data_IF_534163448997
#
_entry.id   IF_534163448997
#
_cell.length_a   1.000
_cell.length_b   1.000
_cell.length_c   1.000
_cell.angle_alpha   90.00
_cell.angle_beta   90.00
_cell.angle_gamma   90.00
#
_symmetry.space_group_name_H-M   'P 1'
#
loop_
_entity.id
_entity.type
_entity.pdbx_description
1 polymer ?
#
# COMPACT_ATOMS: atom_id res chain seq x y z
N UNK A 1 21.96 44.96 -21.16
CA UNK A 1 21.36 44.12 -22.07
C UNK A 1 20.49 45.17 -23.21
N UNK A 2 20.67 45.11 -24.65
CA UNK A 2 19.96 46.12 -25.51
C UNK A 2 18.57 44.98 -25.87
N UNK A 3 17.45 45.32 -25.66
CA UNK A 3 16.53 44.47 -25.39
C UNK A 3 15.51 44.94 -26.90
N UNK A 4 15.97 45.64 -27.61
CA UNK A 4 15.75 46.28 -29.08
C UNK A 4 15.79 45.53 -30.21
N UNK A 5 16.76 44.14 -29.81
CA UNK A 5 17.04 43.22 -31.16
C UNK A 5 16.00 42.30 -31.24
N UNK A 6 15.09 41.97 -30.63
CA UNK A 6 14.45 41.51 -30.74
C UNK A 6 12.80 41.92 -32.01
N UNK A 7 12.83 40.93 -32.74
CA UNK A 7 11.81 41.14 -33.79
C UNK A 7 10.56 41.10 -33.42
N UNK A 8 9.55 42.08 -33.88
CA UNK A 8 8.31 42.08 -32.98
C UNK A 8 7.39 41.13 -33.26
N UNK A 9 8.03 40.36 -34.65
CA UNK A 9 6.95 39.24 -35.34
C UNK A 9 7.20 37.97 -34.53
N UNK A 10 8.42 37.87 -34.47
CA UNK A 10 9.43 36.69 -33.70
C UNK A 10 8.41 36.80 -31.93
N UNK A 11 8.39 38.38 -31.32
CA UNK A 11 7.62 38.46 -29.63
C UNK A 11 6.04 37.88 -29.79
N UNK A 12 5.33 38.37 -31.08
CA UNK A 12 3.74 37.63 -31.51
C UNK A 12 3.86 36.60 -31.41
N UNK A 13 4.71 35.57 -32.15
CA UNK A 13 4.24 34.30 -32.34
C UNK A 13 4.43 33.51 -30.61
N UNK A 14 5.56 34.38 -30.23
CA UNK A 14 5.91 33.74 -29.01
C UNK A 14 4.93 33.85 -27.57
N UNK A 15 4.05 35.11 -28.09
CA UNK A 15 3.08 35.43 -27.23
C UNK A 15 1.83 34.19 -27.51
N UNK A 16 1.61 34.43 -29.03
CA UNK A 16 0.63 33.62 -28.90
C UNK A 16 0.32 31.95 -28.76
N UNK A 17 1.63 31.59 -28.54
CA UNK A 17 2.02 29.72 -28.50
C UNK A 17 2.04 30.01 -26.75
N UNK A 18 2.36 30.89 -26.07
CA UNK A 18 2.23 30.86 -24.46
C UNK A 18 0.41 31.34 -24.20
N UNK A 19 -0.11 31.33 -25.28
CA UNK A 19 -1.78 31.84 -24.18
C UNK A 19 -2.54 30.40 -24.91
N UNK A 20 -1.81 30.20 -26.15
CA UNK A 20 -2.14 28.97 -26.56
C UNK A 20 -2.04 27.36 -25.33
N UNK A 21 -0.59 27.54 -25.21
CA UNK A 21 -0.66 26.52 -24.18
C UNK A 21 -1.43 26.27 -22.78
N UNK A 22 -1.61 27.94 -22.28
CA UNK A 22 -2.03 28.41 -20.90
C UNK A 22 -3.32 28.10 -21.05
N UNK A 23 -4.53 28.35 -22.62
CA UNK A 23 -5.49 27.75 -22.69
C UNK A 23 -6.13 26.55 -22.18
N UNK A 24 -4.62 25.52 -22.90
CA UNK A 24 -5.01 24.30 -23.14
C UNK A 24 -4.61 23.55 -21.83
N UNK A 25 -3.75 24.16 -20.91
CA UNK A 25 -3.71 23.78 -19.78
C UNK A 25 -4.98 23.64 -18.47
N UNK A 26 -5.52 24.78 -18.94
CA UNK A 26 -6.96 25.13 -18.39
C UNK A 26 -7.76 24.38 -18.38
N UNK A 27 -8.26 23.80 -19.69
CA UNK A 27 -9.49 23.12 -20.18
C UNK A 27 -8.44 21.17 -20.21
N UNK A 28 -7.28 21.27 -19.89
CA UNK A 28 -6.58 19.99 -19.30
C UNK A 28 -6.96 19.33 -17.96
N UNK A 29 -8.36 18.85 -17.75
CA UNK A 29 -9.13 18.13 -16.74
C UNK A 29 -7.85 17.34 -16.14
N UNK A 30 -6.88 17.60 -14.84
CA UNK A 30 -6.31 16.90 -13.83
C UNK A 30 -6.66 15.33 -14.28
N UNK A 31 -5.60 14.96 -14.92
CA UNK A 31 -5.74 12.73 -14.21
C UNK A 31 -5.38 12.49 -13.06
N UNK A 32 -6.86 12.65 -12.19
CA UNK A 32 -6.77 12.58 -11.18
C UNK A 32 -7.34 10.87 -11.07
N UNK A 33 -6.45 10.34 -10.35
CA UNK A 33 -6.72 9.16 -9.96
C UNK A 33 -8.14 9.14 -8.92
N UNK A 34 -8.83 8.16 -9.60
CA UNK A 34 -10.37 8.00 -9.28
C UNK A 34 -9.87 6.90 -7.98
N UNK A 35 -9.23 6.59 -7.63
CA UNK A 35 -8.76 5.75 -6.47
C UNK A 35 -10.05 6.09 -5.49
N UNK A 36 -10.91 5.92 -5.16
CA UNK A 36 -11.71 5.38 -4.18
C UNK A 36 -11.32 4.84 -2.81
N UNK A 37 -11.38 5.21 -1.86
CA UNK A 37 -10.98 4.20 -0.34
C UNK A 37 -11.99 3.36 0.08
N UNK A 38 -12.56 2.36 -0.73
CA UNK A 38 -13.24 1.27 -0.21
C UNK A 38 -13.15 1.04 1.23
N UNK A 39 -14.21 1.46 2.21
CA UNK A 39 -13.36 0.73 3.57
C UNK A 39 -13.32 -0.53 3.69
N UNK A 40 -12.05 -1.04 3.97
CA UNK A 40 -11.55 -2.25 3.75
C UNK A 40 -11.88 -2.53 5.62
N UNK A 41 -12.78 -3.79 5.72
CA UNK A 41 -12.17 -4.16 7.36
C UNK A 41 -11.71 -5.10 7.32
N UNK A 42 -10.57 -4.53 8.29
CA UNK A 42 -9.58 -6.06 8.54
C UNK A 42 -10.19 -6.74 9.86
N UNK A 43 -9.88 -7.94 9.94
CA UNK A 43 -10.24 -8.66 11.15
C UNK A 43 -8.83 -9.77 11.27
N UNK A 44 -8.40 -9.78 12.49
CA UNK A 44 -7.57 -10.54 12.84
C UNK A 44 -7.88 -12.11 12.48
N UNK A 45 -6.95 -12.74 11.86
CA UNK A 45 -7.06 -14.38 11.47
C UNK A 45 -7.56 -14.76 12.80
N UNK A 46 -6.28 -14.96 13.92
CA UNK A 46 -6.42 -15.56 14.85
C UNK A 46 -6.82 -14.52 15.79
N UNK A 47 -7.11 -14.81 17.75
CA UNK A 47 -7.11 -14.27 18.29
C UNK A 47 -6.30 -15.63 19.65
N UNK A 48 -6.20 -16.73 19.41
CA UNK A 48 -6.13 -17.86 19.97
C UNK A 48 -4.61 -17.27 20.81
N UNK A 49 -4.38 -18.03 22.10
CA UNK A 49 -3.77 -17.87 23.06
C UNK A 49 -2.34 -19.01 22.49
N UNK A 50 -1.12 -18.72 22.85
CA UNK A 50 -0.40 -19.91 22.41
C UNK A 50 0.28 -21.04 23.85
N UNK A 51 -0.63 -20.74 25.36
CA UNK A 51 -1.04 -21.09 26.09
C UNK A 51 -1.85 -22.47 26.15
N UNK A 52 -3.21 -22.36 25.14
CA UNK A 52 -4.04 -23.29 24.93
C UNK A 52 -3.79 -24.41 23.69
N UNK A 53 -2.66 -24.23 23.23
CA UNK A 53 -2.22 -25.16 22.06
C UNK A 53 -1.80 -26.69 22.65
N UNK A 54 -2.22 -27.48 22.12
CA UNK A 54 -1.96 -29.09 22.43
C UNK A 54 -0.40 -29.01 22.73
N UNK A 55 -0.42 -29.89 23.42
CA UNK A 55 1.35 -30.29 24.25
C UNK A 55 1.57 -31.94 24.16
N UNK A 56 2.22 -32.59 22.79
CA UNK A 56 2.20 -33.69 23.06
C UNK A 56 3.52 -34.16 22.27
N UNK A 57 4.09 -35.37 22.64
CA UNK A 57 5.25 -35.79 22.25
C UNK A 57 5.62 -36.01 20.88
N UNK A 58 4.16 -36.24 20.00
CA UNK A 58 4.09 -36.03 18.26
C UNK A 58 5.14 -34.65 17.75
N UNK A 59 4.74 -33.76 18.16
CA UNK A 59 5.06 -32.24 18.33
C UNK A 59 6.56 -32.30 18.47
N UNK A 60 7.21 -32.68 19.13
CA UNK A 60 8.87 -32.21 19.64
C UNK A 60 9.34 -32.20 18.28
N UNK A 61 9.32 -32.86 17.18
CA UNK A 61 10.46 -32.73 15.98
C UNK A 61 10.01 -31.56 15.17
N UNK A 62 8.55 -31.05 15.33
CA UNK A 62 8.07 -29.92 14.19
C UNK A 62 7.96 -28.93 14.91
N UNK A 63 8.19 -28.65 15.86
CA UNK A 63 7.42 -27.51 16.79
C UNK A 63 8.86 -26.59 17.86
N UNK A 64 8.55 -25.44 17.22
CA UNK A 64 10.17 -24.65 17.93
C UNK A 64 9.74 -24.38 19.45
N UNK A 65 8.81 -24.88 19.92
CA UNK A 65 8.86 -24.82 21.46
C UNK A 65 8.36 -25.93 22.15
N UNK A 66 8.72 -26.66 23.05
CA UNK A 66 8.28 -27.19 24.44
C UNK A 66 8.19 -26.91 25.36
N UNK A 67 7.56 -28.77 26.16
CA UNK A 67 6.97 -27.78 27.42
C UNK A 67 7.41 -29.58 27.97
N UNK A 68 6.78 -29.23 29.18
CA UNK A 68 6.97 -30.70 30.43
C UNK A 68 6.34 -32.18 29.52
N UNK A 69 5.32 -31.88 29.23
CA UNK A 69 4.66 -32.85 28.41
C UNK A 69 5.02 -33.55 26.31
N UNK A 70 5.60 -32.75 26.20
CA UNK A 70 6.22 -32.74 24.72
C UNK A 70 6.27 -30.88 24.02
N UNK A 71 6.45 -31.39 22.65
CA UNK A 71 6.30 -29.92 21.74
C UNK A 71 4.62 -29.53 21.68
N UNK A 72 4.89 -27.96 21.15
CA UNK A 72 3.86 -27.51 21.40
C UNK A 72 3.16 -27.65 19.99
N UNK A 73 2.16 -28.12 19.65
CA UNK A 73 2.02 -28.02 18.30
C UNK A 73 1.18 -27.23 18.00
N UNK A 74 1.08 -26.91 16.19
CA UNK A 74 0.95 -26.00 15.76
C UNK A 74 1.11 -24.58 16.13
N UNK A 75 2.03 -24.25 17.14
CA UNK A 75 2.54 -23.03 17.71
C UNK A 75 3.02 -21.61 16.07
N UNK A 76 4.13 -22.43 15.01
CA UNK A 76 4.27 -21.62 14.07
C UNK A 76 2.56 -21.10 13.22
N UNK A 77 1.28 -22.05 12.94
CA UNK A 77 0.66 -21.81 12.88
C UNK A 77 -0.41 -20.76 13.36
N UNK A 78 0.04 -20.87 14.83
CA UNK A 78 -0.82 -19.51 15.31
C UNK A 78 -0.29 -18.52 15.01
N UNK A 79 1.24 -17.98 15.13
CA UNK A 79 2.12 -17.10 15.07
C UNK A 79 1.82 -16.30 13.58
N UNK A 80 2.13 -17.43 12.60
CA UNK A 80 1.35 -16.75 11.11
C UNK A 80 0.11 -16.36 10.80
N UNK A 81 -0.79 -16.74 11.35
CA UNK A 81 -2.32 -16.29 11.37
C UNK A 81 -2.55 -14.86 12.55
N UNK A 82 -2.02 -15.07 13.67
CA UNK A 82 -2.12 -13.73 14.08
C UNK A 82 -1.46 -12.27 13.45
N UNK A 83 -0.33 -12.53 12.81
CA UNK A 83 0.85 -11.71 12.02
C UNK A 83 -0.34 -11.18 10.70
N UNK A 84 -1.21 -12.29 10.54
CA UNK A 84 -2.52 -12.17 9.22
C UNK A 84 -3.57 -11.36 9.63
N UNK A 85 -3.80 -10.75 8.68
CA UNK A 85 -5.03 -9.99 8.78
C UNK A 85 -6.13 -10.76 7.05
N UNK A 86 -7.51 -10.54 7.86
CA UNK A 86 -8.41 -10.97 6.70
C UNK A 86 -8.86 -10.30 6.12
N UNK A 87 -9.15 -9.68 4.96
CA UNK A 87 -10.31 -8.49 4.35
C UNK A 87 -11.24 -9.19 4.54
N UNK A 88 -11.84 -8.74 5.01
CA UNK A 88 -13.86 -8.99 5.52
C UNK A 88 -14.69 -7.68 4.53
N UNK A 89 -15.81 -8.52 3.30
CA UNK A 89 -16.42 -7.10 2.51
C UNK A 89 -17.52 -6.71 3.05
#
# INVERSE_FOLDING_TARGET
MKLNLVDRQILKYVLIVTVVAAVVMLFASPAKSMYQPKSVKIETVSQGSMFDLPKTTDCLNTSPYSGSTGGVCDSQKLVKDQSSYKLVE
#
